data_IF_541924153210
#
_entry.id   IF_541924153210
#
_cell.length_a   1.000
_cell.length_b   1.000
_cell.length_c   1.000
_cell.angle_alpha   90.00
_cell.angle_beta   90.00
_cell.angle_gamma   90.00
#
_symmetry.space_group_name_H-M   'P 1'
#
loop_
_entity.id
_entity.type
_entity.pdbx_description
1 polymer ?
#
# COMPACT_ATOMS: atom_id res chain seq x y z
N UNK A 1 -38.64 29.40 10.58
CA UNK A 1 -38.73 27.64 10.25
C UNK A 1 -38.00 26.95 9.93
N UNK A 2 -36.46 27.22 10.77
CA UNK A 2 -35.30 26.51 10.64
C UNK A 2 -35.53 25.63 12.48
N UNK A 3 -34.83 24.53 12.50
CA UNK A 3 -34.59 23.99 13.30
C UNK A 3 -35.35 22.48 13.38
N UNK A 4 -35.50 21.46 12.89
CA UNK A 4 -35.34 19.77 12.59
C UNK A 4 -34.75 18.81 11.83
N UNK A 5 -33.35 19.15 11.24
CA UNK A 5 -32.54 18.05 11.04
C UNK A 5 -31.52 17.56 10.95
N UNK A 6 -30.92 18.31 12.41
CA UNK A 6 -29.71 17.94 12.90
C UNK A 6 -29.91 16.70 13.58
N UNK A 7 -31.10 16.23 14.35
CA UNK A 7 -31.03 15.06 15.11
C UNK A 7 -30.91 13.86 14.84
N UNK A 8 -30.77 13.33 13.85
CA UNK A 8 -30.64 12.35 13.29
C UNK A 8 -29.43 11.20 12.88
N UNK A 9 -28.23 12.29 12.82
CA UNK A 9 -26.83 11.62 12.65
C UNK A 9 -26.20 10.98 13.55
N UNK A 10 -26.16 11.44 14.87
CA UNK A 10 -25.48 11.03 15.90
C UNK A 10 -26.00 9.08 16.15
N UNK A 11 -27.35 8.35 16.19
CA UNK A 11 -27.85 7.12 15.85
C UNK A 11 -26.90 6.30 15.28
N UNK A 12 -25.88 6.74 14.30
CA UNK A 12 -25.23 6.01 12.83
C UNK A 12 -24.13 5.37 13.24
N UNK A 13 -23.71 5.54 14.85
CA UNK A 13 -22.30 4.75 15.13
C UNK A 13 -23.23 2.96 15.24
N UNK A 14 -22.91 2.89 14.37
CA UNK A 14 -23.42 1.31 14.12
C UNK A 14 -22.42 0.87 14.67
N UNK A 15 -22.41 -0.23 16.03
CA UNK A 15 -21.85 -1.09 16.06
C UNK A 15 -21.02 -1.94 14.93
N UNK A 16 -20.24 -2.18 14.72
CA UNK A 16 -19.37 -2.87 13.31
C UNK A 16 -19.65 -4.23 14.13
N UNK A 17 -20.19 -5.00 13.62
CA UNK A 17 -20.73 -6.53 14.43
C UNK A 17 -19.61 -7.18 13.09
N UNK A 18 -18.18 -7.48 13.94
CA UNK A 18 -17.49 -8.09 13.77
C UNK A 18 -17.94 -9.17 13.00
N UNK A 19 -18.96 -9.42 12.09
CA UNK A 19 -18.72 -10.68 11.42
C UNK A 19 -17.73 -11.86 11.79
N UNK A 20 -17.75 -12.69 12.14
CA UNK A 20 -16.33 -13.54 11.84
C UNK A 20 -16.77 -14.19 10.23
N UNK A 21 -15.91 -13.43 9.62
CA UNK A 21 -15.67 -13.85 8.15
C UNK A 21 -15.06 -15.14 7.95
N UNK A 22 -15.50 -16.37 7.77
CA UNK A 22 -15.14 -17.60 7.10
C UNK A 22 -14.17 -17.32 6.16
N UNK A 23 -13.05 -17.06 6.17
CA UNK A 23 -12.41 -16.82 5.13
C UNK A 23 -12.09 -18.02 4.60
N UNK A 24 -12.56 -18.15 3.02
CA UNK A 24 -12.19 -19.60 2.44
C UNK A 24 -10.42 -19.65 2.40
N UNK A 25 -9.92 -20.60 2.91
CA UNK A 25 -8.89 -21.26 2.29
C UNK A 25 -8.63 -21.96 0.89
N UNK A 26 -7.74 -21.72 0.45
CA UNK A 26 -7.07 -22.10 -0.46
C UNK A 26 -6.43 -23.50 -0.44
N UNK A 27 -6.31 -24.69 -0.98
CA UNK A 27 -5.10 -24.94 -0.76
C UNK A 27 -4.42 -25.27 -2.47
N UNK A 28 -3.26 -25.01 -2.54
CA UNK A 28 -2.66 -25.38 -3.60
C UNK A 28 -1.22 -26.27 -3.29
N UNK A 29 -0.85 -26.89 -4.44
CA UNK A 29 0.21 -27.61 -4.27
C UNK A 29 1.27 -27.16 -5.00
N UNK A 30 2.89 -27.14 -4.77
CA UNK A 30 3.52 -26.74 -5.05
C UNK A 30 4.89 -27.65 -4.84
N UNK A 31 5.79 -28.04 -5.77
CA UNK A 31 6.45 -29.40 -5.42
C UNK A 31 6.45 -30.69 -4.60
N UNK A 32 5.13 -30.84 -4.58
CA UNK A 32 4.89 -31.93 -3.75
C UNK A 32 4.07 -31.59 -2.32
N UNK A 33 4.51 -30.49 -1.91
CA UNK A 33 3.61 -29.73 -0.56
C UNK A 33 2.27 -29.37 -0.42
N UNK A 34 1.33 -29.34 0.32
CA UNK A 34 0.27 -28.80 0.11
C UNK A 34 0.21 -27.54 1.09
N UNK A 35 0.19 -26.76 -0.32
CA UNK A 35 0.28 -25.23 1.18
C UNK A 35 -1.19 -24.77 1.31
N UNK A 36 -1.69 -24.26 2.37
CA UNK A 36 -3.50 -24.02 2.42
C UNK A 36 -3.09 -21.99 2.74
N UNK A 37 -3.38 -21.17 1.93
CA UNK A 37 -3.59 -19.99 2.20
C UNK A 37 -5.01 -19.53 2.39
N UNK A 38 -4.85 -18.10 2.58
CA UNK A 38 -6.58 -17.25 2.54
C UNK A 38 -6.58 -16.56 1.75
N UNK A 39 -7.68 -17.14 0.47
CA UNK A 39 -8.24 -16.52 -0.22
C UNK A 39 -7.63 -15.45 -0.78
N UNK A 40 -8.06 -14.20 -0.04
CA UNK A 40 -7.61 -12.71 0.15
C UNK A 40 -6.06 -13.24 -0.20
N UNK A 41 -5.32 -13.05 0.23
CA UNK A 41 -3.80 -13.20 -0.14
C UNK A 41 -3.53 -13.91 -1.11
N UNK A 42 -4.22 -14.71 -1.79
CA UNK A 42 -3.81 -15.77 -2.65
C UNK A 42 -4.53 -14.43 -4.32
N UNK A 43 -5.40 -13.72 -3.58
CA UNK A 43 -5.59 -13.05 -4.91
C UNK A 43 -5.20 -11.58 -5.06
N UNK A 44 -4.86 -11.38 -4.10
CA UNK A 44 -4.02 -9.64 -3.85
C UNK A 44 -2.46 -10.32 -4.49
N UNK A 45 -1.87 -11.49 -4.11
CA UNK A 45 -0.55 -11.57 -4.53
C UNK A 45 -0.57 -12.21 -6.21
N UNK A 46 -1.84 -12.60 -6.63
CA UNK A 46 -1.50 -13.26 -8.49
C UNK A 46 -2.57 -11.60 -8.86
N UNK A 47 -2.80 -10.71 -8.25
CA UNK A 47 -3.74 -9.49 -9.03
C UNK A 47 -5.20 -9.70 -9.30
N UNK A 48 -5.27 -11.04 -9.25
CA UNK A 48 -6.64 -12.11 -9.68
C UNK A 48 -8.24 -11.23 -8.90
N UNK A 49 -7.86 -10.51 -8.00
CA UNK A 49 -9.11 -9.96 -7.50
C UNK A 49 -9.34 -8.55 -8.28
N UNK A 50 -10.85 -8.20 -7.44
CA UNK A 50 -11.36 -7.28 -8.65
C UNK A 50 -11.39 -5.54 -8.21
N UNK A 51 -10.26 -5.48 -6.91
CA UNK A 51 -9.54 -4.52 -6.63
C UNK A 51 -9.09 -3.67 -7.31
N UNK A 52 -7.64 -4.60 -8.07
CA UNK A 52 -6.94 -3.55 -9.36
C UNK A 52 -8.25 -2.76 -10.10
N UNK A 53 -9.02 -3.26 -10.80
CA UNK A 53 -9.86 -3.19 -11.46
C UNK A 53 -10.98 -1.55 -11.33
N UNK A 54 -11.66 -1.79 -9.61
CA UNK A 54 -12.23 -0.93 -9.17
C UNK A 54 -11.33 0.59 -9.28
N UNK A 55 -10.09 0.24 -8.47
CA UNK A 55 -8.51 0.89 -8.38
C UNK A 55 -8.51 1.82 -9.33
N UNK A 56 -8.28 0.99 -10.92
CA UNK A 56 -8.20 2.05 -11.35
C UNK A 56 -9.22 2.69 -12.36
N UNK A 57 -10.60 2.42 -12.14
CA UNK A 57 -11.65 2.74 -12.93
C UNK A 57 -12.12 4.24 -12.23
N UNK A 58 -11.36 4.14 -10.42
CA UNK A 58 -12.04 5.09 -9.22
C UNK A 58 -10.44 6.47 -9.90
N UNK A 59 -9.45 5.73 -9.95
CA UNK A 59 -8.84 6.79 -9.94
C UNK A 59 -8.53 6.90 -11.09
N UNK A 60 -9.00 7.18 -12.21
CA UNK A 60 -8.65 7.33 -14.04
C UNK A 60 -9.24 8.91 -14.21
N UNK A 61 -8.47 9.58 -15.08
CA UNK A 61 -7.97 10.85 -15.79
C UNK A 61 -9.63 11.24 -16.41
N UNK A 62 -10.92 12.08 -15.92
CA UNK A 62 -11.91 12.21 -16.57
C UNK A 62 -11.88 12.42 -17.69
N UNK A 63 -10.76 12.99 -18.21
CA UNK A 63 -10.15 13.71 -19.48
C UNK A 63 -9.72 12.28 -20.51
N UNK A 64 -9.22 11.57 -20.62
CA UNK A 64 -8.01 11.24 -20.89
C UNK A 64 -8.95 9.40 -20.80
N UNK A 65 -9.42 9.15 -19.95
CA UNK A 65 -9.81 7.89 -19.46
C UNK A 65 -8.84 7.28 -18.93
N UNK A 66 -7.76 7.62 -18.83
CA UNK A 66 -6.32 6.33 -18.55
C UNK A 66 -6.47 6.54 -16.95
N UNK A 67 -5.72 5.24 -16.35
CA UNK A 67 -5.26 4.89 -15.05
C UNK A 67 -4.22 6.10 -14.39
N UNK A 68 -4.02 6.76 -13.34
CA UNK A 68 -3.39 7.35 -12.49
C UNK A 68 -2.19 6.63 -12.60
N UNK A 69 -0.67 6.93 -13.15
CA UNK A 69 0.30 6.27 -12.75
C UNK A 69 0.80 5.83 -11.47
N UNK A 70 0.90 5.15 -11.49
CA UNK A 70 1.65 4.25 -10.20
C UNK A 70 3.03 5.10 -9.88
N UNK A 71 2.41 5.63 -8.77
CA UNK A 71 3.67 6.26 -7.92
C UNK A 71 3.97 5.26 -7.08
N UNK A 72 4.14 4.31 -6.20
CA UNK A 72 4.95 3.06 -5.83
C UNK A 72 6.64 3.15 -6.40
N UNK A 73 7.54 3.37 -5.60
CA UNK A 73 8.83 3.55 -5.38
C UNK A 73 9.25 4.92 -5.34
N UNK A 74 8.24 5.85 -6.51
CA UNK A 74 9.33 7.19 -6.73
C UNK A 74 9.16 7.84 -5.66
N UNK A 75 9.41 7.20 -4.11
CA UNK A 75 10.05 8.76 -3.03
C UNK A 75 11.07 8.96 -3.43
N UNK A 76 11.27 9.91 -4.26
CA UNK A 76 12.52 9.97 -4.85
C UNK A 76 13.85 10.79 -4.38
N UNK A 77 12.91 11.39 -3.42
CA UNK A 77 13.85 12.33 -2.51
C UNK A 77 14.46 11.85 -0.98
N UNK A 78 14.20 10.41 -0.36
CA UNK A 78 14.65 10.54 1.31
C UNK A 78 15.71 10.07 1.05
N UNK A 79 16.55 9.80 0.03
CA UNK A 79 17.80 8.91 0.53
C UNK A 79 18.76 10.61 -0.16
N UNK A 80 18.45 11.31 0.01
CA UNK A 80 19.50 12.60 -0.64
C UNK A 80 20.15 12.26 0.92
N UNK A 81 21.68 11.83 0.91
CA UNK A 81 22.47 11.40 2.45
C UNK A 81 22.34 12.88 2.01
N UNK A 82 22.18 13.53 3.90
CA UNK A 82 22.77 15.13 4.12
C UNK A 82 24.48 15.20 4.00
N UNK A 83 24.89 16.46 3.03
CA UNK A 83 26.05 16.60 2.25
C UNK A 83 26.75 17.02 3.35
N UNK A 84 27.26 15.97 4.09
CA UNK A 84 28.50 15.82 4.86
C UNK A 84 29.37 16.54 3.89
N UNK A 85 30.32 17.26 4.69
CA UNK A 85 31.73 18.06 3.95
C UNK A 85 32.42 17.07 3.38
N UNK A 86 32.47 17.19 2.33
CA UNK A 86 33.28 16.02 1.51
C UNK A 86 34.94 16.11 1.80
N UNK A 87 35.00 17.98 2.00
CA UNK A 87 36.50 17.88 2.48
C UNK A 87 36.95 16.54 3.55
N UNK A 88 35.83 16.96 4.98
CA UNK A 88 36.13 16.05 5.93
C UNK A 88 36.38 14.63 6.00
N UNK A 89 35.45 14.15 4.84
CA UNK A 89 35.70 12.51 4.76
C UNK A 89 36.88 12.71 3.69
N UNK A 90 37.42 13.66 3.10
CA UNK A 90 38.68 12.64 1.83
C UNK A 90 39.79 13.25 3.14
N UNK A 91 40.10 14.09 4.13
CA UNK A 91 41.27 13.95 4.91
C UNK A 91 40.77 12.89 6.10
N UNK A 92 39.88 12.38 6.12
CA UNK A 92 39.84 11.15 7.32
C UNK A 92 40.68 9.87 6.30
N UNK A 93 40.27 10.01 4.94
CA UNK A 93 40.64 8.88 3.96
C UNK A 93 42.07 8.79 4.04
N UNK A 94 42.38 10.43 3.99
CA UNK A 94 43.73 10.56 3.70
C UNK A 94 45.39 10.49 5.25
N UNK A 95 43.85 9.86 6.70
CA UNK A 95 45.02 9.96 7.69
C UNK A 95 45.42 8.67 7.80
N UNK A 96 44.65 7.75 6.94
CA UNK A 96 45.64 6.47 7.00
C UNK A 96 46.47 5.93 6.27
N UNK A 97 47.79 5.34 7.15
CA UNK A 97 48.96 5.24 6.71
C UNK A 97 48.96 4.23 5.13
N UNK A 98 49.72 4.75 4.02
CA UNK A 98 49.50 3.68 2.79
C UNK A 98 50.96 3.05 2.95
N UNK A 99 50.24 1.53 3.35
CA UNK A 99 51.63 0.38 3.27
C UNK A 99 52.36 0.58 2.10
#
# INVERSE_FOLDING_TARGET
>A
MEDEDEADNEKNKRKVKIQERSFPLITFFAKGEKIRLCKSFYSETLSTSQRPVYTAHSTKNVETNTPTQDQRGKKGNSRRVPKGDPVLVREHIKSFPVV
#
